data_IF_142281711377
#
_entry.id   IF_142281711377
#
_cell.length_a   1.000
_cell.length_b   1.000
_cell.length_c   1.000
_cell.angle_alpha   90.00
_cell.angle_beta   90.00
_cell.angle_gamma   90.00
#
_symmetry.space_group_name_H-M   'P 1'
#
loop_
_entity.id
_entity.type
_entity.pdbx_description
1 polymer ?
#
# COMPACT_ATOMS: atom_id res chain seq x y z
N UNK A 1 -2.85 23.60 4.95
CA UNK A 1 -2.39 22.20 5.52
C UNK A 1 -1.42 21.16 4.15
N UNK A 2 -0.34 20.74 5.60
CA UNK A 2 0.40 19.34 3.64
C UNK A 2 -0.44 18.41 3.95
N UNK A 3 -1.13 18.12 2.46
CA UNK A 3 -1.88 16.84 2.36
C UNK A 3 -0.74 15.62 1.99
N UNK A 4 -0.32 14.49 2.26
CA UNK A 4 0.21 13.48 1.58
C UNK A 4 0.15 13.01 0.40
N UNK A 5 0.63 13.26 -0.59
CA UNK A 5 0.24 12.91 -1.88
C UNK A 5 0.13 11.39 -1.86
N UNK A 6 1.20 10.81 -1.40
CA UNK A 6 0.58 9.19 -1.02
C UNK A 6 0.18 8.65 0.05
N UNK A 7 -0.63 7.73 0.28
CA UNK A 7 -1.26 7.06 1.25
C UNK A 7 -1.34 5.88 1.55
N UNK A 8 -0.32 4.98 1.93
CA UNK A 8 -0.32 3.46 2.22
C UNK A 8 -1.46 2.77 3.25
N UNK A 9 -2.17 1.87 3.39
CA UNK A 9 -3.10 1.59 4.44
C UNK A 9 -2.75 0.27 4.38
N UNK A 10 -2.59 -0.35 5.80
CA UNK A 10 -2.53 -1.76 6.04
C UNK A 10 -4.39 -1.94 6.88
N UNK A 11 -5.20 -2.87 6.33
CA UNK A 11 -6.35 -2.93 6.24
C UNK A 11 -6.77 -4.39 7.03
N UNK A 12 -6.39 -4.17 8.50
CA UNK A 12 -6.38 -4.96 9.32
C UNK A 12 -7.37 -5.13 10.21
N UNK A 13 -7.88 -6.12 10.76
CA UNK A 13 -9.32 -6.59 11.97
C UNK A 13 -10.63 -6.77 11.23
N UNK A 14 -10.33 -7.30 9.77
CA UNK A 14 -11.79 -7.60 9.16
C UNK A 14 -12.80 -9.31 9.84
N UNK A 15 -11.27 -10.38 10.51
CA UNK A 15 -11.92 -10.93 11.12
C UNK A 15 -12.18 -10.94 12.77
N UNK A 16 -11.63 -9.76 13.92
CA UNK A 16 -12.13 -9.50 14.88
C UNK A 16 -13.23 -8.77 14.52
N UNK A 17 -13.77 -7.83 13.54
CA UNK A 17 -14.67 -7.46 13.46
C UNK A 17 -16.09 -8.11 13.36
N UNK A 18 -15.85 -9.00 12.40
CA UNK A 18 -16.91 -10.51 12.19
C UNK A 18 -17.06 -11.08 13.68
N UNK A 19 -16.05 -11.19 14.33
CA UNK A 19 -16.21 -12.56 15.50
C UNK A 19 -16.58 -11.26 16.86
N UNK A 20 -16.42 -10.14 16.96
CA UNK A 20 -17.20 -9.20 17.96
C UNK A 20 -18.79 -9.17 17.41
N UNK A 21 -19.08 -9.63 15.80
CA UNK A 21 -20.41 -9.40 16.02
C UNK A 21 -21.07 -10.58 15.49
N UNK A 22 -20.46 -11.57 16.13
CA UNK A 22 -21.17 -13.38 15.90
C UNK A 22 -20.99 -13.60 14.41
N UNK A 23 -20.68 -13.18 13.21
CA UNK A 23 -20.42 -13.41 12.18
C UNK A 23 -19.02 -14.10 11.47
N UNK A 24 -19.95 -15.20 10.32
CA UNK A 24 -18.53 -15.23 9.46
C UNK A 24 -16.75 -14.76 9.36
N UNK A 25 -16.06 -15.41 9.53
CA UNK A 25 -14.67 -14.31 9.00
C UNK A 25 -15.16 -13.75 7.65
N UNK A 26 -15.49 -14.05 6.74
CA UNK A 26 -15.69 -13.78 5.21
C UNK A 26 -16.86 -12.97 5.53
N UNK A 27 -17.90 -12.79 6.45
CA UNK A 27 -18.44 -11.48 6.22
C UNK A 27 -17.58 -10.18 6.66
N UNK A 28 -16.42 -10.18 7.46
CA UNK A 28 -15.72 -9.26 7.43
C UNK A 28 -14.89 -9.15 6.36
N UNK A 29 -14.59 -9.96 5.93
CA UNK A 29 -13.59 -9.82 4.68
C UNK A 29 -14.38 -8.80 3.43
N UNK A 30 -16.04 -9.07 3.10
CA UNK A 30 -16.79 -8.62 2.30
C UNK A 30 -17.05 -6.93 2.96
N UNK A 31 -17.38 -7.02 4.20
CA UNK A 31 -17.54 -5.62 4.62
C UNK A 31 -16.21 -5.06 4.85
N UNK A 32 -14.82 -5.20 4.58
CA UNK A 32 -13.73 -4.88 4.59
C UNK A 32 -13.59 -4.40 2.43
N UNK A 33 -14.14 -4.84 1.89
CA UNK A 33 -14.38 -4.49 0.63
C UNK A 33 -15.12 -3.32 0.39
N UNK A 34 -16.32 -3.34 1.41
CA UNK A 34 -16.98 -2.35 0.79
C UNK A 34 -16.59 -0.87 1.55
N UNK A 35 -15.64 -1.23 2.35
CA UNK A 35 -15.09 0.22 3.13
C UNK A 35 -13.26 0.03 2.07
N UNK A 36 -12.87 -0.34 1.57
CA UNK A 36 -12.27 -0.21 0.77
C UNK A 36 -12.57 0.78 -0.41
N UNK A 37 -13.42 0.49 -1.25
CA UNK A 37 -14.55 1.13 -2.31
C UNK A 37 -15.09 2.35 -1.64
N UNK A 38 -15.36 2.78 -0.63
CA UNK A 38 -15.44 4.43 -0.02
C UNK A 38 -14.37 4.64 0.16
N UNK A 39 -13.61 4.29 0.71
CA UNK A 39 -11.70 4.92 1.04
C UNK A 39 -11.11 5.76 -0.43
N UNK A 40 -11.39 4.63 -1.33
CA UNK A 40 -10.98 4.78 -2.82
C UNK A 40 -11.74 5.78 -3.31
N UNK A 41 -12.98 5.82 -3.42
CA UNK A 41 -13.74 6.85 -3.75
C UNK A 41 -13.93 8.76 -2.72
N UNK A 42 -13.47 8.77 -1.93
CA UNK A 42 -13.24 9.60 -0.90
C UNK A 42 -11.63 9.83 -1.13
N UNK A 43 -10.63 9.40 -1.82
CA UNK A 43 -8.95 9.65 -1.35
C UNK A 43 -8.82 11.04 -2.35
N UNK A 44 -9.34 11.04 -3.66
CA UNK A 44 -9.44 11.99 -4.56
C UNK A 44 -10.14 13.44 -4.00
N UNK A 45 -10.76 13.77 -3.74
CA UNK A 45 -11.55 14.96 -2.85
C UNK A 45 -10.88 15.18 -1.66
N UNK A 46 -9.93 14.19 -1.04
CA UNK A 46 -8.92 14.30 -0.08
C UNK A 46 -7.66 14.79 -0.28
N UNK A 47 -7.34 14.99 -1.40
CA UNK A 47 -6.18 15.72 -2.32
C UNK A 47 -5.04 14.47 -2.27
N UNK A 48 -5.61 13.09 -2.07
CA UNK A 48 -4.74 11.89 -2.18
C UNK A 48 -4.60 11.77 -3.93
N UNK A 49 -3.04 11.20 -4.56
CA UNK A 49 -3.02 11.30 -5.61
C UNK A 49 -2.61 9.75 -5.82
N UNK A 50 -2.11 8.75 -4.70
CA UNK A 50 -1.67 7.60 -4.70
C UNK A 50 -1.86 6.96 -3.15
N UNK A 51 -2.80 6.11 -3.44
CA UNK A 51 -3.10 5.56 -2.50
C UNK A 51 -2.99 3.13 -2.76
N UNK A 52 -1.87 3.28 -1.83
CA UNK A 52 -1.53 2.06 -1.67
C UNK A 52 -2.38 1.10 -0.32
N UNK A 53 -2.74 -0.06 -0.90
CA UNK A 53 -3.56 -0.57 0.17
C UNK A 53 -3.14 -2.18 0.07
N UNK A 54 -3.10 -2.74 1.43
CA UNK A 54 -2.29 -4.52 1.86
C UNK A 54 -3.35 -5.49 0.97
N UNK A 55 -3.68 -6.10 0.70
CA UNK A 55 -5.11 -6.42 0.08
C UNK A 55 -4.65 -8.00 0.30
N UNK A 56 -3.28 -8.48 0.26
CA UNK A 56 -3.08 -10.04 0.67
C UNK A 56 -1.35 -9.90 0.77
N UNK A 57 -0.76 -10.61 1.96
CA UNK A 57 0.45 -10.45 2.16
C UNK A 57 1.16 -12.30 1.53
N UNK A 58 2.66 -12.35 1.33
CA UNK A 58 2.99 -13.37 0.98
C UNK A 58 2.90 -14.26 2.26
N UNK A 59 2.70 -14.19 3.72
CA UNK A 59 2.63 -14.78 5.04
C UNK A 59 0.79 -15.09 4.70
N UNK A 60 -0.06 -14.82 3.91
CA UNK A 60 -1.18 -15.15 4.16
C UNK A 60 -1.33 -16.03 3.39
N UNK A 61 -0.46 -16.98 2.78
CA UNK A 61 -0.62 -18.71 2.02
C UNK A 61 -0.63 -19.46 3.00
N UNK A 62 -0.03 -19.18 4.30
CA UNK A 62 -0.30 -19.94 5.73
C UNK A 62 -1.65 -20.40 5.90
N UNK A 63 -2.09 -19.27 5.55
CA UNK A 63 -3.59 -19.31 6.62
C UNK A 63 -4.65 -20.85 6.11
N UNK A 64 -5.80 -21.15 6.57
CA UNK A 64 -5.94 -22.14 6.29
C UNK A 64 -6.67 -22.13 4.81
N UNK A 65 -6.63 -23.36 4.03
CA UNK A 65 -7.00 -23.52 2.72
C UNK A 65 -8.36 -22.61 2.13
N UNK A 66 -9.23 -22.78 2.88
CA UNK A 66 -11.22 -22.38 2.77
C UNK A 66 -10.87 -21.13 2.75
N UNK A 67 -10.05 -20.17 4.41
CA UNK A 67 -9.66 -18.99 4.36
C UNK A 67 -9.03 -18.47 3.17
N UNK A 68 -7.83 -18.76 2.30
CA UNK A 68 -7.38 -18.02 0.91
C UNK A 68 -7.99 -18.28 -0.26
N UNK A 69 -9.19 -19.26 -0.42
CA UNK A 69 -9.88 -19.96 -1.39
C UNK A 69 -11.12 -18.21 -1.63
N UNK A 70 -11.57 -18.27 -0.16
CA UNK A 70 -12.45 -16.94 -0.19
C UNK A 70 -11.99 -15.53 -0.14
N UNK A 71 -10.49 -15.72 -0.23
CA UNK A 71 -10.26 -14.34 -0.29
C UNK A 71 -9.81 -13.97 -1.57
N UNK A 72 -9.29 -15.25 -2.40
CA UNK A 72 -9.66 -15.13 -3.44
C UNK A 72 -10.38 -15.05 -4.81
N UNK A 73 -11.59 -15.73 -4.20
CA UNK A 73 -13.05 -15.56 -4.55
C UNK A 73 -13.09 -14.37 -4.49
N UNK A 74 -13.02 -12.85 -3.46
CA UNK A 74 -13.49 -11.90 -3.15
C UNK A 74 -12.56 -11.17 -3.96
N UNK A 75 -11.38 -11.36 -4.06
CA UNK A 75 -10.56 -10.49 -5.07
C UNK A 75 -11.44 -10.30 -6.68
N UNK A 76 -11.32 -11.72 -7.25
CA UNK A 76 -11.82 -12.30 -8.01
C UNK A 76 -13.46 -11.27 -8.23
N UNK A 77 -14.21 -10.92 -7.39
CA UNK A 77 -15.61 -10.46 -7.58
C UNK A 77 -15.12 -8.65 -7.29
N UNK A 78 -14.35 -8.28 -6.65
CA UNK A 78 -13.95 -7.37 -6.73
C UNK A 78 -13.40 -6.31 -7.82
N UNK A 79 -12.60 -7.56 -8.40
CA UNK A 79 -12.18 -6.26 -9.84
C UNK A 79 -13.38 -6.44 -10.72
N UNK A 80 -14.01 -8.27 -10.98
CA UNK A 80 -15.04 -8.12 -12.00
C UNK A 80 -15.89 -7.10 -11.96
N UNK A 81 -16.02 -6.57 -10.65
CA UNK A 81 -17.26 -5.88 -10.36
C UNK A 81 -17.24 -4.59 -10.42
N UNK A 82 -15.74 -4.19 -9.97
CA UNK A 82 -15.93 -2.63 -9.43
C UNK A 82 -14.76 -1.75 -10.62
N UNK A 83 -13.91 -2.76 -11.75
CA UNK A 83 -13.19 -2.08 -12.40
C UNK A 83 -14.04 -1.29 -13.33
N UNK A 84 -15.07 -1.71 -13.74
CA UNK A 84 -15.59 -0.49 -14.74
C UNK A 84 -15.60 0.88 -14.41
N UNK A 85 -16.08 1.08 -12.73
CA UNK A 85 -16.55 1.83 -12.09
C UNK A 85 -15.42 2.79 -11.91
N UNK A 86 -14.21 2.24 -11.45
CA UNK A 86 -12.87 2.84 -10.81
C UNK A 86 -12.23 3.07 -12.60
N UNK A 87 -12.60 2.38 -13.56
CA UNK A 87 -12.14 3.05 -15.00
C UNK A 87 -12.52 4.58 -15.13
N UNK A 88 -14.37 4.22 -15.24
CA UNK A 88 -15.26 5.76 -15.59
C UNK A 88 -14.60 6.78 -14.16
N UNK A 89 -14.35 6.42 -12.99
CA UNK A 89 -14.03 6.96 -12.30
C UNK A 89 -12.49 7.86 -12.57
N UNK A 90 -11.63 7.57 -13.22
CA UNK A 90 -10.09 8.21 -13.63
C UNK A 90 -9.28 7.33 -12.94
N UNK A 91 -9.37 6.36 -11.71
CA UNK A 91 -8.76 5.50 -11.46
C UNK A 91 -8.01 4.79 -11.96
N UNK A 92 -6.38 4.93 -11.92
CA UNK A 92 -5.52 4.01 -12.65
C UNK A 92 -5.24 2.41 -11.76
N UNK A 93 -5.36 1.59 -11.83
CA UNK A 93 -4.96 0.29 -11.33
C UNK A 93 -3.19 -0.17 -11.31
N UNK A 94 -2.70 -0.54 -10.35
CA UNK A 94 -1.45 -0.82 -10.34
C UNK A 94 -1.49 -1.97 -8.97
N UNK A 95 -0.73 -3.13 -9.18
CA UNK A 95 -0.39 -4.33 -8.85
C UNK A 95 1.02 -4.36 -8.31
N UNK A 96 1.29 -4.55 -7.14
CA UNK A 96 2.72 -5.11 -6.59
C UNK A 96 2.44 -6.30 -6.07
N UNK A 97 3.35 -7.06 -6.16
CA UNK A 97 4.14 -8.17 -4.92
C UNK A 97 4.35 -9.21 -6.42
N UNK A 98 4.80 -10.62 -5.87
CA UNK A 98 5.12 -11.13 -6.58
C UNK A 98 4.16 -12.24 -7.84
N UNK A 99 3.66 -12.22 -9.13
CA UNK A 99 2.79 -12.72 -9.61
C UNK A 99 3.39 -14.38 -10.43
N UNK A 100 4.35 -14.80 -10.03
CA UNK A 100 4.81 -16.09 -10.05
C UNK A 100 3.91 -17.32 -8.73
N UNK A 101 3.54 -17.85 -9.68
CA UNK A 101 2.75 -18.79 -8.80
C UNK A 101 1.78 -18.62 -8.56
N UNK A 102 1.09 -17.45 -9.20
CA UNK A 102 -0.54 -17.22 -8.92
C UNK A 102 -1.11 -18.30 -10.46
N UNK A 103 -2.49 -18.89 -9.52
CA UNK A 103 -3.20 -19.24 -10.83
C UNK A 103 -3.42 -18.31 -12.13
N UNK A 104 -3.37 -19.02 -13.37
CA UNK A 104 -3.48 -17.97 -14.58
C UNK A 104 -4.64 -16.99 -14.25
N UNK A 105 -5.89 -17.49 -14.16
CA UNK A 105 -6.83 -16.96 -14.32
C UNK A 105 -7.00 -15.87 -13.11
N UNK A 106 -6.05 -15.55 -12.28
CA UNK A 106 -5.88 -14.41 -11.42
C UNK A 106 -5.02 -13.38 -12.31
N UNK A 107 -3.83 -13.78 -12.69
CA UNK A 107 -3.20 -13.29 -13.26
C UNK A 107 -3.35 -12.46 -14.88
N UNK A 108 -5.02 -12.99 -15.36
CA UNK A 108 -5.19 -12.58 -16.14
C UNK A 108 -6.29 -11.58 -15.81
N UNK A 109 -6.81 -11.45 -14.85
CA UNK A 109 -7.59 -10.43 -14.02
C UNK A 109 -6.83 -9.21 -13.54
N UNK A 110 -5.53 -9.37 -12.96
CA UNK A 110 -4.76 -8.71 -12.43
C UNK A 110 -4.29 -7.32 -13.77
N UNK A 111 -3.83 -8.45 -15.04
CA UNK A 111 -3.15 -7.55 -16.50
C UNK A 111 -4.90 -6.91 -16.68
N UNK A 112 -5.69 -7.38 -17.12
CA UNK A 112 -6.50 -6.44 -17.38
C UNK A 112 -7.22 -5.04 -16.57
N UNK A 113 -7.15 -5.24 -15.06
CA UNK A 113 -7.30 -3.91 -14.67
C UNK A 113 -6.42 -3.15 -14.77
N UNK A 114 -5.12 -3.08 -14.74
CA UNK A 114 -3.68 -2.67 -15.35
C UNK A 114 -4.06 -2.59 -16.38
N UNK A 115 -4.40 -2.97 -17.77
CA UNK A 115 -4.11 -2.55 -18.83
C UNK A 115 -5.13 -1.63 -19.39
N UNK A 116 -6.60 -1.77 -18.79
CA UNK A 116 -7.62 -0.93 -19.02
C UNK A 116 -7.53 0.59 -18.32
N UNK A 117 -6.94 0.53 -17.19
CA UNK A 117 -6.69 1.76 -16.32
C UNK A 117 -6.00 2.46 -16.65
N UNK A 118 -4.97 1.83 -17.57
CA UNK A 118 -3.25 2.76 -17.91
C UNK A 118 -3.40 4.10 -17.62
N UNK A 119 -4.26 5.14 -18.38
CA UNK A 119 -3.95 5.93 -18.75
C UNK A 119 -5.06 6.83 -18.10
N UNK A 120 -5.36 6.24 -17.27
CA UNK A 120 -6.75 7.18 -15.55
C UNK A 120 -5.49 8.00 -14.56
N UNK A 121 -5.96 9.08 -14.23
CA UNK A 121 -5.13 10.14 -13.72
C UNK A 121 -5.43 10.85 -12.59
N UNK A 122 -7.12 10.72 -11.92
CA UNK A 122 -7.59 11.41 -11.15
C UNK A 122 -6.64 10.36 -9.66
N UNK A 123 -6.42 9.15 -9.49
CA UNK A 123 -5.92 8.49 -8.45
C UNK A 123 -5.15 7.46 -9.14
N UNK A 124 -3.85 6.71 -8.59
CA UNK A 124 -3.61 5.65 -8.44
C UNK A 124 -3.86 5.03 -7.43
N UNK A 125 -3.96 3.80 -7.55
CA UNK A 125 -4.44 2.70 -6.60
C UNK A 125 -3.72 1.71 -6.63
N UNK A 126 -2.68 1.72 -5.72
CA UNK A 126 -1.90 0.57 -5.70
C UNK A 126 -2.47 -0.51 -4.69
N UNK A 127 -2.25 -2.37 -5.31
CA UNK A 127 -3.53 -3.28 -4.71
C UNK A 127 -1.71 -3.61 -4.55
N UNK A 128 -1.16 -4.04 -3.19
CA UNK A 128 -0.32 -5.17 -2.85
C UNK A 128 -0.77 -6.69 -2.61
N UNK A 129 -0.70 -6.68 -3.36
CA UNK A 129 -1.40 -8.62 -3.71
C UNK A 129 -0.15 -9.79 -3.61
N UNK A 130 0.00 -10.55 -2.89
CA UNK A 130 0.80 -11.52 -3.00
C UNK A 130 2.44 -10.51 -2.64
N UNK A 131 2.13 -10.05 -2.12
CA UNK A 131 3.44 -9.01 -1.46
C UNK A 131 3.79 -9.01 -0.15
N UNK A 132 5.45 -9.00 0.00
CA UNK A 132 5.87 -8.88 1.04
C UNK A 132 7.32 -7.82 0.95
N UNK A 133 7.21 -6.98 1.24
CA UNK A 133 8.72 -5.81 1.28
C UNK A 133 9.91 -6.88 1.56
N UNK A 134 10.25 -8.04 2.25
CA UNK A 134 11.57 -8.42 2.35
C UNK A 134 11.59 -9.80 1.32
N UNK A 135 10.50 -10.04 0.41
CA UNK A 135 10.73 -10.94 -0.90
C UNK A 135 11.38 -10.01 -1.89
N UNK A 136 10.17 -8.73 -2.03
CA UNK A 136 10.48 -7.63 -2.75
C UNK A 136 12.28 -7.39 -2.96
N UNK A 137 12.06 -6.90 -1.67
CA UNK A 137 13.69 -6.47 -1.43
C UNK A 137 15.21 -7.71 -2.40
N UNK A 138 15.02 -9.04 -1.61
CA UNK A 138 15.40 -9.98 -2.96
C UNK A 138 15.80 -10.24 -3.86
N UNK A 139 14.17 -10.00 -4.32
CA UNK A 139 13.90 -10.29 -5.92
C UNK A 139 14.68 -8.85 -6.51
N UNK A 140 14.45 -7.60 -5.89
CA UNK A 140 15.45 -6.99 -6.96
C UNK A 140 16.60 -6.84 -6.89
N UNK A 141 17.53 -7.64 -5.31
CA UNK A 141 18.82 -7.67 -5.27
C UNK A 141 19.00 -9.14 -6.37
N UNK A 142 18.41 -9.77 -6.83
CA UNK A 142 18.51 -10.59 -7.44
C UNK A 142 18.74 -10.23 -8.90
N UNK A 143 17.50 -9.42 -9.22
CA UNK A 143 17.81 -8.58 -10.74
C UNK A 143 18.91 -8.10 -10.84
N UNK A 144 19.32 -7.08 -9.66
CA UNK A 144 20.58 -6.64 -10.03
C UNK A 144 21.64 -7.24 -10.12
N UNK A 145 22.42 -8.32 -9.52
CA UNK A 145 23.14 -9.24 -9.38
C UNK A 145 22.90 -9.86 -10.99
N UNK A 146 21.95 -10.16 -11.65
CA UNK A 146 22.35 -11.07 -12.59
C UNK A 146 22.16 -9.43 -13.97
N UNK A 147 21.97 -8.62 -13.78
CA UNK A 147 22.39 -7.30 -15.07
C UNK A 147 23.74 -6.47 -14.48
N UNK A 148 24.12 -7.17 -13.06
CA UNK A 148 26.13 -7.37 -13.51
C UNK A 148 26.31 -8.44 -13.93
N UNK A 149 25.76 -9.36 -13.62
CA UNK A 149 26.54 -10.66 -14.16
C UNK A 149 26.53 -11.14 -15.67
N UNK A 150 25.17 -9.97 -16.17
CA UNK A 150 25.72 -9.77 -17.53
C UNK A 150 25.96 -9.12 -18.67
N UNK A 151 26.82 -8.14 -17.78
CA UNK A 151 27.37 -6.83 -18.20
C UNK A 151 26.88 -5.45 -18.71
N UNK A 152 25.17 -5.55 -17.86
CA UNK A 152 24.50 -4.22 -18.22
C UNK A 152 24.34 -3.57 -17.49
N UNK A 153 24.93 -3.03 -16.03
CA UNK A 153 25.36 -2.44 -15.07
C UNK A 153 26.20 -3.20 -14.66
N UNK A 154 27.45 -1.70 -13.68
CA UNK A 154 28.26 -2.00 -13.11
C UNK A 154 28.03 -2.07 -11.93
N UNK A 155 28.32 -3.07 -10.78
CA UNK A 155 28.66 -3.06 -9.29
C UNK A 155 28.35 -1.75 -8.51
N UNK A 156 29.03 -0.51 -9.57
CA UNK A 156 28.94 0.65 -8.65
C UNK A 156 27.95 1.50 -8.87
N UNK A 157 27.51 1.47 -10.05
CA UNK A 157 26.06 1.74 -10.55
C UNK A 157 24.85 1.65 -9.53
N UNK A 158 25.10 0.85 -8.67
CA UNK A 158 23.96 0.16 -7.56
C UNK A 158 23.84 1.15 -6.77
N UNK A 159 23.02 2.22 -6.90
CA UNK A 159 22.80 3.22 -5.68
C UNK A 159 21.16 3.09 -4.92
N UNK A 160 21.14 3.80 -3.92
CA UNK A 160 19.57 4.03 -3.57
C UNK A 160 18.83 3.92 -4.82
N UNK A 161 19.20 5.12 -5.14
CA UNK A 161 17.90 5.53 -6.91
C UNK A 161 17.92 4.52 -7.61
N UNK A 162 19.01 3.57 -8.02
CA UNK A 162 18.92 2.31 -8.89
C UNK A 162 18.05 1.07 -8.35
N UNK A 163 18.36 0.75 -6.99
CA UNK A 163 17.45 0.07 -6.44
C UNK A 163 16.64 0.51 -5.98
N UNK A 164 15.78 0.81 -6.05
CA UNK A 164 14.53 2.15 -6.02
C UNK A 164 13.43 1.80 -7.16
N UNK A 165 14.24 2.17 -7.96
CA UNK A 165 13.71 1.80 -9.46
C UNK A 165 13.96 0.36 -10.08
N UNK A 166 14.14 -0.49 -9.10
CA UNK A 166 13.80 -2.20 -9.79
C UNK A 166 13.00 -2.52 -8.77
N UNK A 167 12.24 -2.13 -8.25
CA UNK A 167 11.07 -2.53 -6.78
C UNK A 167 9.84 -2.17 -7.92
N UNK A 168 9.13 -3.04 -7.25
CA UNK A 168 7.40 -3.32 -8.10
C UNK A 168 6.71 -1.40 -7.88
N UNK A 169 7.22 -0.91 -7.42
CA UNK A 169 6.61 0.25 -6.91
C UNK A 169 7.52 1.54 -7.89
N UNK A 170 8.33 1.05 -9.04
CA UNK A 170 8.81 1.66 -9.88
C UNK A 170 7.85 2.59 -10.07
N UNK A 171 8.33 3.90 -10.44
CA UNK A 171 7.81 5.23 -10.69
C UNK A 171 6.42 5.48 -10.24
N UNK A 172 5.93 4.94 -8.50
CA UNK A 172 5.12 5.50 -7.75
C UNK A 172 6.21 6.20 -6.66
N UNK A 173 5.86 7.34 -6.15
CA UNK A 173 6.38 8.01 -5.13
C UNK A 173 6.18 7.42 -3.73
N UNK A 174 7.68 7.13 -2.88
CA UNK A 174 7.31 6.53 -1.54
C UNK A 174 6.04 7.22 -0.74
N UNK A 175 5.35 6.41 0.12
CA UNK A 175 4.32 6.72 0.79
C UNK A 175 4.96 8.03 1.91
N UNK A 176 3.99 8.81 2.01
CA UNK A 176 4.65 9.73 2.96
C UNK A 176 3.74 9.57 4.44
N UNK A 177 2.53 9.14 4.12
CA UNK A 177 1.89 8.68 5.42
C UNK A 177 1.53 6.65 5.25
N UNK A 178 1.86 6.33 6.07
CA UNK A 178 1.12 4.73 6.47
C UNK A 178 -0.11 4.44 7.52
N UNK A 179 -1.22 4.18 7.32
CA UNK A 179 -2.31 4.24 8.04
C UNK A 179 -2.51 2.48 8.73
N UNK A 180 -2.81 2.03 9.81
CA UNK A 180 -2.91 1.08 10.00
C UNK A 180 -4.22 0.68 10.78
N UNK A 181 -4.77 0.07 10.49
CA UNK A 181 -6.24 0.02 11.62
C UNK A 181 -6.46 -1.40 12.52
N UNK A 182 -6.99 -1.29 13.76
CA UNK A 182 -7.06 -2.37 14.41
C UNK A 182 -6.10 -2.20 15.49
N UNK A 183 -5.82 -1.20 15.85
CA UNK A 183 -4.91 -0.83 17.31
C UNK A 183 -3.41 -1.81 17.09
N UNK A 184 -3.13 -2.23 16.38
CA UNK A 184 -1.82 -3.38 16.02
C UNK A 184 -0.37 -1.88 15.22
N UNK A 185 0.64 -2.02 16.45
CA UNK A 185 1.75 -0.97 16.45
C UNK A 185 2.49 -1.59 15.67
N UNK A 186 2.86 -2.21 14.44
CA UNK A 186 3.83 -2.79 12.80
C UNK A 186 3.21 -2.73 11.65
N UNK A 187 4.78 -3.25 10.86
CA UNK A 187 4.56 -3.20 9.30
C UNK A 187 4.03 -4.23 8.68
N UNK A 188 4.24 -5.27 9.09
CA UNK A 188 4.00 -6.96 8.94
C UNK A 188 4.21 -7.00 7.26
N UNK A 189 5.84 -6.42 7.33
CA UNK A 189 6.41 -6.71 6.23
C UNK A 189 5.36 -5.86 4.82
N UNK A 190 5.12 -4.86 5.47
CA UNK A 190 4.47 -4.12 4.72
C UNK A 190 5.36 -3.00 3.99
N UNK A 191 5.81 -2.60 2.72
CA UNK A 191 6.56 -1.41 2.18
C UNK A 191 7.87 -1.15 3.03
N UNK A 192 8.55 -2.04 3.27
CA UNK A 192 9.97 -1.56 4.08
C UNK A 192 10.80 -0.99 3.57
N UNK A 193 11.31 -0.85 2.32
CA UNK A 193 12.12 0.20 1.75
C UNK A 193 11.37 1.59 1.27
N UNK A 194 10.16 1.78 1.36
CA UNK A 194 9.13 2.63 1.08
C UNK A 194 8.81 3.34 1.66
N UNK A 195 8.74 2.85 2.91
CA UNK A 195 8.36 3.32 4.12
C UNK A 195 8.85 3.93 5.42
N UNK A 196 10.52 4.42 4.94
CA UNK A 196 11.81 4.61 5.65
C UNK A 196 11.67 6.03 6.20
N UNK A 197 10.73 6.87 5.26
CA UNK A 197 10.51 8.25 5.52
C UNK A 197 8.76 8.39 6.17
N UNK A 198 8.01 7.42 6.11
CA UNK A 198 6.84 7.19 6.38
C UNK A 198 6.26 8.20 7.79
N UNK A 199 5.67 8.76 7.91
CA UNK A 199 4.48 8.98 9.30
C UNK A 199 3.71 7.61 9.50
N UNK A 200 3.30 7.23 10.61
CA UNK A 200 3.14 5.81 10.78
C UNK A 200 1.58 6.91 11.55
N UNK A 201 0.47 6.57 11.53
CA UNK A 201 -0.65 6.41 11.96
C UNK A 201 -1.34 5.53 12.35
N UNK A 202 -1.39 5.26 13.59
CA UNK A 202 -2.31 3.58 14.18
C UNK A 202 -3.84 4.43 14.85
N UNK A 203 -5.16 3.53 14.39
CA UNK A 203 -6.20 3.49 14.90
C UNK A 203 -6.70 2.51 15.08
N UNK A 204 -7.85 2.81 16.40
CA UNK A 204 -8.19 1.61 16.97
C UNK A 204 -9.37 0.77 16.07
N UNK A 205 -10.32 1.30 15.51
CA UNK A 205 -10.87 1.03 14.70
C UNK A 205 -10.83 0.09 13.56
N UNK A 206 -11.28 -1.32 13.75
CA UNK A 206 -11.47 -2.34 12.62
C UNK A 206 -11.59 -1.98 11.21
N UNK A 207 -10.75 -2.41 10.30
CA UNK A 207 -10.96 -1.95 8.96
C UNK A 207 -12.58 -2.05 8.32
N UNK A 208 -13.32 -2.80 8.61
CA UNK A 208 -14.88 -2.58 8.15
C UNK A 208 -15.75 -1.46 8.55
N UNK A 209 -15.22 -0.91 9.53
CA UNK A 209 -15.36 0.47 10.24
C UNK A 209 -14.55 1.19 9.82
N UNK A 210 -13.65 1.48 9.26
CA UNK A 210 -13.06 2.67 8.60
C UNK A 210 -14.06 3.35 7.72
N UNK A 211 -13.81 4.52 7.61
CA UNK A 211 -14.34 5.67 6.85
C UNK A 211 -13.89 6.95 6.52
N UNK A 212 -14.35 7.53 5.62
CA UNK A 212 -13.77 9.06 5.15
C UNK A 212 -13.37 10.05 6.41
N UNK A 213 -14.09 10.14 7.50
CA UNK A 213 -13.79 10.89 8.51
C UNK A 213 -12.16 10.35 9.37
N UNK A 214 -12.01 8.66 9.46
CA UNK A 214 -10.91 8.05 9.77
C UNK A 214 -9.79 8.50 8.93
N UNK A 215 -10.09 8.29 8.02
CA UNK A 215 -9.09 9.12 6.71
C UNK A 215 -8.50 10.57 7.05
N UNK A 216 -9.63 11.25 6.93
CA UNK A 216 -9.16 13.21 6.83
C UNK A 216 -8.89 12.80 8.00
N UNK A 217 -9.26 12.31 9.59
CA UNK A 217 -8.22 12.44 10.85
C UNK A 217 -6.75 12.40 10.29
N UNK A 218 -6.64 10.86 9.77
CA UNK A 218 -5.31 10.84 9.88
C UNK A 218 -4.07 11.58 9.22
N UNK A 219 -4.84 12.39 8.07
CA UNK A 219 -4.51 13.04 7.12
C UNK A 219 -4.59 14.64 8.08
N UNK A 220 -5.34 15.48 9.19
CA UNK A 220 -5.04 16.02 9.94
C UNK A 220 -3.81 15.69 11.03
N UNK A 221 -3.78 14.15 11.82
CA UNK A 221 -2.34 14.12 12.44
C UNK A 221 -1.33 14.01 11.88
N UNK A 222 -0.95 13.94 10.37
CA UNK A 222 0.24 14.02 9.91
C UNK A 222 0.46 15.19 9.30
N UNK A 223 -0.54 16.42 9.21
CA UNK A 223 -0.28 17.45 8.77
C UNK A 223 0.00 18.53 9.62
N UNK A 224 -0.39 18.00 11.26
CA UNK A 224 0.30 18.40 12.67
C UNK A 224 1.80 18.15 12.83
N UNK A 225 2.19 17.03 12.24
CA UNK A 225 3.68 16.28 12.39
C UNK A 225 4.83 17.50 11.66
N UNK A 226 5.91 17.83 12.31
CA UNK A 226 7.03 18.71 11.68
C UNK A 226 8.03 17.13 11.43
N UNK A 227 8.13 17.28 9.96
CA UNK A 227 9.08 16.36 9.10
C UNK A 227 10.10 17.26 8.89
N UNK A 228 11.28 16.00 9.50
CA UNK A 228 12.37 16.75 9.64
C UNK A 228 14.29 16.07 8.58
N UNK A 229 13.44 14.72 8.33
CA UNK A 229 14.28 14.18 7.44
C UNK A 229 15.53 14.05 7.49
N UNK A 230 15.91 13.61 9.09
CA UNK A 230 17.52 13.64 9.78
C UNK A 230 18.10 15.03 9.99
N UNK A 231 17.21 16.26 9.57
CA UNK A 231 17.64 17.52 9.88
C UNK A 231 17.33 18.23 11.09
N UNK A 232 18.01 19.56 11.25
CA UNK A 232 17.76 19.99 12.46
C UNK A 232 16.70 20.88 12.28
N UNK A 233 15.09 20.95 12.90
CA UNK A 233 14.82 21.88 13.45
C UNK A 233 14.88 23.74 13.19
N UNK A 234 13.49 24.46 12.52
CA UNK A 234 14.01 25.70 12.79
C UNK A 234 14.57 26.67 14.49
N UNK A 235 14.17 25.46 15.00
CA UNK A 235 14.26 26.17 16.74
C UNK A 235 15.82 25.63 17.13
N UNK A 236 16.36 24.48 16.25
CA UNK A 236 17.75 23.90 16.56
C UNK A 236 19.15 24.42 16.55
N UNK A 237 18.71 25.46 15.25
CA UNK A 237 19.81 26.36 14.48
C UNK A 237 20.17 27.69 15.08
N UNK A 238 18.37 27.93 15.73
CA UNK A 238 19.01 29.34 16.68
C UNK A 238 19.65 29.33 17.58
N UNK A 239 19.49 27.70 18.61
CA UNK A 239 19.80 27.88 19.92
C UNK A 239 21.93 27.47 19.41
N UNK A 240 22.57 27.57 18.35
CA UNK A 240 23.73 27.30 18.29
C UNK A 240 24.60 28.95 18.64
N UNK A 241 25.38 28.58 20.22
CA UNK A 241 26.35 29.96 19.92
C UNK A 241 27.12 30.35 19.38
N UNK A 242 27.04 31.43 18.54
CA UNK A 242 28.53 31.93 17.24
C UNK A 242 29.78 30.88 18.31
N UNK A 243 30.19 30.27 17.61
CA UNK A 243 31.71 30.60 17.50
C UNK A 243 32.76 31.26 17.98
N UNK A 244 32.95 31.95 18.64
CA UNK A 244 33.88 33.12 18.79
C UNK A 244 35.27 32.78 18.85
#
# INVERSE_FOLDING_TARGET
MATPAHVAIIMDGNGRWAKARGLPRLAGHRAGVEALRKTVRAAPGLGISFLTVYAFSSENWSRPKAEVSDLMGLLKLFIRRDLAELHQSGVRVRIIGDRAGLQADIRGLLDEAESLTIHNTSLTLVIAFNYGGRDEIVRTARKLAQAVARGEIDSEAITAESFAGCLDTQGIPDPELVIRTSGELRLSNFLLWQAAYSELVFLPCYWPDFSREHLAEALRDFAGRERRFGGLGPQDVASRPAAG
#
